data_IF_787672301428
#
_entry.id   IF_787672301428
#
_cell.length_a   1.000
_cell.length_b   1.000
_cell.length_c   1.000
_cell.angle_alpha   90.00
_cell.angle_beta   90.00
_cell.angle_gamma   90.00
#
_symmetry.space_group_name_H-M   'P 1'
#
loop_
_entity.id
_entity.type
_entity.pdbx_description
1 polymer ?
#
# COMPACT_ATOMS: atom_id res chain seq x y z
N UNK A 1 19.23 -11.86 3.04
CA UNK A 1 19.53 -12.88 4.62
C UNK A 1 18.76 -14.47 4.56
N UNK A 2 19.28 -15.60 5.04
CA UNK A 2 18.95 -16.88 4.77
C UNK A 2 17.55 -16.96 5.03
N UNK A 3 16.89 -17.24 4.25
CA UNK A 3 15.84 -18.08 4.62
C UNK A 3 15.58 -18.95 4.95
N UNK A 4 15.17 -19.22 6.35
CA UNK A 4 15.21 -20.42 7.29
C UNK A 4 14.05 -21.90 6.58
N UNK A 5 14.30 -22.60 6.18
CA UNK A 5 14.20 -23.96 5.79
C UNK A 5 13.31 -24.24 6.70
N UNK A 6 11.66 -24.36 6.28
CA UNK A 6 10.07 -25.04 7.18
C UNK A 6 9.83 -26.22 6.37
N UNK A 7 10.03 -27.66 7.45
CA UNK A 7 9.33 -28.61 6.18
C UNK A 7 7.58 -28.90 7.05
N UNK A 8 6.69 -28.65 6.21
CA UNK A 8 5.41 -28.66 6.60
C UNK A 8 4.46 -30.12 5.97
N UNK A 9 3.67 -30.71 6.51
CA UNK A 9 2.89 -31.63 5.39
C UNK A 9 1.43 -31.13 4.65
N UNK A 10 1.68 -31.57 3.86
CA UNK A 10 0.74 -31.16 2.89
C UNK A 10 0.09 -32.02 1.63
N UNK A 11 -1.34 -32.12 1.73
CA UNK A 11 -1.99 -32.50 0.58
C UNK A 11 -1.46 -32.28 -0.76
N UNK A 12 -0.76 -33.40 -1.05
CA UNK A 12 -0.08 -33.04 -2.90
C UNK A 12 -1.11 -32.76 -3.69
N UNK A 13 -2.39 -33.16 -3.84
CA UNK A 13 -3.69 -33.09 -5.22
C UNK A 13 -3.97 -31.62 -4.99
N UNK A 14 -4.27 -31.29 -3.20
CA UNK A 14 -4.37 -29.36 -3.20
C UNK A 14 -3.43 -28.75 -3.85
N UNK A 15 -1.68 -28.83 -3.50
CA UNK A 15 -0.79 -28.32 -3.56
C UNK A 15 -0.30 -28.34 -5.32
N UNK A 16 -0.68 -29.27 -5.97
CA UNK A 16 -0.65 -29.81 -6.92
C UNK A 16 -2.06 -28.43 -8.46
N UNK A 17 -3.15 -28.95 -7.90
CA UNK A 17 -4.27 -27.87 -8.22
C UNK A 17 -4.07 -26.55 -8.02
N UNK A 18 -3.46 -26.04 -6.65
CA UNK A 18 -3.35 -24.31 -6.35
C UNK A 18 -2.12 -24.22 -7.11
N UNK A 19 -0.82 -24.90 -7.37
CA UNK A 19 0.12 -25.14 -8.52
C UNK A 19 -0.52 -23.91 -9.84
N UNK A 20 -1.03 -25.51 -10.31
CA UNK A 20 -1.77 -24.85 -11.72
C UNK A 20 -3.00 -23.64 -11.78
N UNK A 21 -3.61 -23.20 -10.71
CA UNK A 21 -4.45 -21.96 -10.39
C UNK A 21 -3.66 -20.91 -10.87
N UNK A 22 -2.40 -20.71 -9.67
CA UNK A 22 -1.82 -19.21 -9.58
C UNK A 22 -0.12 -19.47 -10.71
N UNK A 23 -0.09 -20.36 -11.94
CA UNK A 23 0.81 -20.45 -12.80
C UNK A 23 2.43 -20.64 -12.12
N UNK A 24 2.84 -20.79 -10.65
CA UNK A 24 3.30 -21.20 -9.50
C UNK A 24 4.44 -21.95 -10.20
N UNK A 25 5.64 -22.20 -10.27
CA UNK A 25 7.29 -23.08 -11.05
C UNK A 25 7.24 -23.92 -9.40
N UNK A 26 6.64 -23.54 -8.21
CA UNK A 26 6.85 -24.60 -6.95
C UNK A 26 5.89 -25.25 -6.21
N UNK A 27 5.68 -25.73 -5.22
CA UNK A 27 4.73 -25.66 -4.52
C UNK A 27 5.50 -24.92 -3.32
N UNK A 28 6.47 -24.64 -3.28
CA UNK A 28 7.23 -23.44 -2.20
C UNK A 28 6.73 -21.87 -2.62
N UNK A 29 6.68 -21.30 -3.89
CA UNK A 29 6.05 -20.20 -4.45
C UNK A 29 4.71 -20.51 -4.46
N UNK A 30 3.71 -20.94 -4.00
CA UNK A 30 2.26 -21.34 -4.22
C UNK A 30 2.43 -20.86 -2.36
N UNK A 31 2.98 -21.45 -1.35
CA UNK A 31 2.93 -21.66 0.05
C UNK A 31 3.39 -19.76 0.82
N UNK A 32 4.58 -19.46 -0.28
CA UNK A 32 4.59 -18.10 -0.06
C UNK A 32 3.82 -16.98 -0.63
N UNK A 33 3.37 -17.23 -2.13
CA UNK A 33 2.06 -16.39 -2.58
C UNK A 33 0.75 -15.93 -1.02
N UNK A 34 0.75 -17.77 -0.66
CA UNK A 34 -0.89 -17.96 -0.49
C UNK A 34 -0.61 -17.46 1.42
N UNK A 35 1.14 -17.05 2.21
CA UNK A 35 1.35 -16.85 3.26
C UNK A 35 1.18 -15.15 2.97
N UNK A 36 1.71 -14.39 1.88
CA UNK A 36 1.99 -13.13 1.89
C UNK A 36 0.25 -12.37 1.68
N UNK A 37 -0.43 -13.19 0.68
CA UNK A 37 -1.77 -12.73 1.10
C UNK A 37 -2.56 -13.18 2.28
N UNK A 38 -2.50 -13.86 3.04
CA UNK A 38 -3.06 -14.00 4.43
C UNK A 38 -2.59 -13.38 5.25
N UNK A 39 -1.39 -12.87 5.03
CA UNK A 39 -0.46 -11.70 6.17
C UNK A 39 -1.58 -10.23 5.59
N UNK A 40 -1.50 -9.86 4.71
CA UNK A 40 -1.80 -8.56 4.05
C UNK A 40 -3.64 -8.59 4.58
N UNK A 41 -4.31 -9.78 3.93
CA UNK A 41 -5.67 -9.20 4.47
C UNK A 41 -6.08 -9.22 5.98
N UNK A 42 -5.13 -9.89 6.69
CA UNK A 42 -5.23 -10.44 8.07
C UNK A 42 -4.78 -8.95 8.74
N UNK A 43 -3.86 -7.97 8.53
CA UNK A 43 -3.20 -6.93 8.51
C UNK A 43 -4.54 -5.97 8.18
N UNK A 44 -4.85 -6.33 7.07
CA UNK A 44 -5.94 -4.89 6.54
C UNK A 44 -7.07 -5.31 7.47
N UNK A 45 -7.89 -6.40 7.84
CA UNK A 45 -8.68 -6.36 9.19
C UNK A 45 -8.42 -6.11 10.31
N UNK A 46 -7.10 -6.08 10.70
CA UNK A 46 -6.38 -5.72 11.99
C UNK A 46 -6.69 -4.04 12.09
N UNK A 47 -6.15 -3.35 10.99
CA UNK A 47 -6.17 -2.08 10.84
C UNK A 47 -7.38 -1.58 10.73
N UNK A 48 -8.70 -1.97 10.20
CA UNK A 48 -9.85 -1.71 9.54
C UNK A 48 -10.91 -1.70 11.58
N UNK A 49 -10.35 -2.75 12.01
CA UNK A 49 -11.05 -3.15 13.16
C UNK A 49 -9.98 -1.52 14.30
N UNK A 50 -8.61 -0.90 14.74
CA UNK A 50 -8.43 -0.49 14.97
C UNK A 50 -8.92 1.02 14.70
N UNK A 51 -9.76 1.36 13.41
CA UNK A 51 -9.82 2.51 13.13
C UNK A 51 -11.28 2.31 13.07
N UNK A 52 -12.20 1.53 13.19
CA UNK A 52 -13.14 1.93 14.13
C UNK A 52 -13.16 1.58 15.80
N UNK A 53 -12.40 0.73 16.74
CA UNK A 53 -12.26 1.19 17.76
C UNK A 53 -11.75 2.75 18.06
N UNK A 54 -11.14 3.08 17.25
CA UNK A 54 -10.26 4.38 17.54
C UNK A 54 -10.74 5.39 15.93
N UNK A 55 -11.68 5.47 16.10
CA UNK A 55 -12.47 6.68 14.85
C UNK A 55 -10.91 8.00 14.50
N UNK A 56 -10.20 7.99 13.25
CA UNK A 56 -10.14 9.38 13.58
C UNK A 56 -10.38 10.51 13.75
N UNK A 57 -9.93 11.71 14.49
CA UNK A 57 -10.40 12.68 14.87
C UNK A 57 -10.37 14.03 13.81
N UNK A 58 -11.12 15.04 14.01
CA UNK A 58 -11.08 15.66 13.52
C UNK A 58 -10.13 16.41 12.74
N UNK A 59 -8.89 16.52 13.28
CA UNK A 59 -7.30 16.73 13.07
C UNK A 59 -7.23 16.24 11.87
N UNK A 60 -7.15 14.55 12.53
CA UNK A 60 -6.15 13.71 11.55
C UNK A 60 -7.40 13.56 10.04
N UNK A 61 -8.46 13.87 10.17
CA UNK A 61 -9.33 13.91 9.10
C UNK A 61 -9.07 15.11 8.02
N UNK A 62 -8.45 16.01 8.43
CA UNK A 62 -7.95 17.29 7.41
C UNK A 62 -6.66 17.39 7.20
N UNK A 63 -6.01 16.09 7.63
CA UNK A 63 -4.51 16.41 6.67
C UNK A 63 -4.70 15.70 5.57
N UNK A 64 -5.26 14.16 4.89
CA UNK A 64 -5.37 14.36 3.56
C UNK A 64 -5.93 15.81 2.20
N UNK A 65 -6.74 16.75 3.45
CA UNK A 65 -7.27 17.81 2.60
C UNK A 65 -6.31 18.96 2.39
N UNK A 66 -4.87 18.86 3.25
CA UNK A 66 -3.97 19.86 3.10
C UNK A 66 -2.81 19.25 1.93
N UNK A 67 -3.12 17.97 1.38
CA UNK A 67 -2.57 17.43 0.05
C UNK A 67 -3.28 17.72 -0.85
N UNK A 68 -4.59 18.20 -1.00
CA UNK A 68 -5.52 18.73 -2.25
C UNK A 68 -4.97 19.74 -3.02
N UNK A 69 -4.23 19.25 -4.24
CA UNK A 69 -3.82 19.77 -5.38
C UNK A 69 -4.90 19.97 -6.44
N UNK A 70 -6.26 19.74 -5.96
CA UNK A 70 -6.91 20.12 -6.83
C UNK A 70 -7.56 21.79 -7.15
N UNK A 71 -7.22 22.32 -6.63
CA UNK A 71 -7.36 24.12 -6.50
C UNK A 71 -5.78 24.59 -7.03
N UNK A 72 -4.85 23.73 -7.23
CA UNK A 72 -3.30 24.22 -8.34
C UNK A 72 -3.36 24.67 -9.45
N UNK A 73 -4.51 24.04 -10.00
CA UNK A 73 -4.94 24.79 -11.38
C UNK A 73 -5.46 25.97 -11.87
N UNK A 74 -5.54 27.05 -10.35
CA UNK A 74 -6.18 28.11 -10.21
C UNK A 74 -5.28 29.26 -11.05
N UNK A 75 -5.60 30.02 -12.02
CA UNK A 75 -5.17 31.25 -12.97
C UNK A 75 -4.46 31.88 -12.21
N UNK A 76 -4.00 32.18 -11.24
CA UNK A 76 -2.88 32.25 -10.65
C UNK A 76 -1.74 33.03 -11.17
N UNK A 77 -1.67 34.59 -11.63
CA UNK A 77 -0.57 34.55 -12.32
C UNK A 77 0.63 35.16 -11.31
N UNK A 78 1.44 34.23 -10.88
CA UNK A 78 2.58 34.08 -10.33
C UNK A 78 3.35 35.12 -10.91
N UNK A 79 3.87 35.35 -11.79
CA UNK A 79 4.53 36.52 -12.68
C UNK A 79 4.15 37.57 -12.08
N UNK A 80 3.08 38.10 -12.30
CA UNK A 80 2.69 39.57 -11.38
C UNK A 80 2.87 39.79 -9.75
N UNK A 81 3.05 38.17 -9.08
CA UNK A 81 2.94 38.11 -7.47
C UNK A 81 4.66 38.23 -7.31
N UNK A 82 5.07 38.03 -8.20
CA UNK A 82 6.95 37.81 -7.92
C UNK A 82 7.81 38.29 -9.05
N UNK A 83 7.03 39.72 -9.37
CA UNK A 83 8.31 40.24 -10.68
C UNK A 83 8.98 40.05 -10.08
N UNK A 84 10.28 40.09 -11.17
CA UNK A 84 11.71 39.65 -10.86
C UNK A 84 12.26 41.09 -10.66
N UNK A 85 13.10 41.02 -9.44
CA UNK A 85 13.74 42.70 -9.62
C UNK A 85 14.87 42.80 -10.35
N UNK A 86 14.60 43.76 -11.72
CA UNK A 86 15.75 43.78 -12.04
C UNK A 86 17.03 43.86 -11.31
N UNK A 87 17.94 42.76 -11.48
CA UNK A 87 19.04 43.04 -10.77
C UNK A 87 20.23 44.19 -11.63
N UNK A 88 19.72 45.12 -11.38
CA UNK A 88 21.05 46.56 -11.29
C UNK A 88 22.43 45.92 -11.33
N UNK A 89 22.67 45.92 -12.45
CA UNK A 89 24.31 45.87 -12.85
C UNK A 89 24.80 47.24 -12.53
#
# INVERSE_FOLDING_TARGET
MAKDKVTITLDRAKADRARGLVAARSTSEVIDLALDRLIDAERLRRDIAAYRLNPPDDAERSIPLLGDSSGLADPTDWEALYPEAEDDR
#
